data_IF_847856877372
#
_entry.id   IF_847856877372
#
_cell.length_a   1.000
_cell.length_b   1.000
_cell.length_c   1.000
_cell.angle_alpha   90.00
_cell.angle_beta   90.00
_cell.angle_gamma   90.00
#
_symmetry.space_group_name_H-M   'P 1'
#
loop_
_entity.id
_entity.type
_entity.pdbx_description
1 polymer ?
#
# COMPACT_ATOMS: atom_id res chain seq x y z
N UNK A 1 -29.29 15.62 18.49
CA UNK A 1 -27.84 15.33 18.07
C UNK A 1 -28.12 13.75 18.50
N UNK A 2 -27.97 13.31 16.96
CA UNK A 2 -28.00 12.01 16.50
C UNK A 2 -26.58 11.79 17.35
N UNK A 3 -26.38 10.25 17.68
CA UNK A 3 -25.26 10.03 17.27
C UNK A 3 -24.82 9.74 15.54
N UNK A 4 -23.64 9.78 15.03
CA UNK A 4 -23.61 8.97 13.63
C UNK A 4 -23.22 7.52 13.45
N UNK A 5 -24.12 6.74 12.41
CA UNK A 5 -23.77 5.68 12.22
C UNK A 5 -23.00 5.47 10.97
N UNK A 6 -21.97 4.77 11.46
CA UNK A 6 -21.25 4.69 9.76
C UNK A 6 -21.59 3.01 9.32
N UNK A 7 -21.95 3.25 7.69
CA UNK A 7 -21.93 2.19 7.15
C UNK A 7 -21.10 2.52 6.17
N UNK A 8 -19.95 1.17 5.90
CA UNK A 8 -18.98 1.01 5.33
C UNK A 8 -19.44 -0.10 4.75
N UNK A 9 -18.68 -0.16 3.11
CA UNK A 9 -18.07 -1.10 2.07
C UNK A 9 -16.74 -0.91 1.74
N UNK A 10 -15.82 -1.85 1.74
CA UNK A 10 -14.41 -1.51 0.93
C UNK A 10 -14.56 -2.75 -0.13
N UNK A 11 -13.60 -2.89 -0.90
CA UNK A 11 -13.72 -3.69 -2.56
C UNK A 11 -12.32 -3.52 -2.88
N UNK A 12 -11.65 -4.82 -2.80
CA UNK A 12 -10.30 -4.47 -3.84
C UNK A 12 -10.25 -5.69 -4.46
N UNK A 13 -9.29 -5.45 -5.88
CA UNK A 13 -9.59 -5.96 -7.11
C UNK A 13 -7.88 -5.68 -7.65
N UNK A 14 -7.54 -7.00 -8.19
CA UNK A 14 -6.04 -6.83 -9.11
C UNK A 14 -6.00 -5.96 -10.42
N UNK A 15 -7.32 -6.10 -10.85
CA UNK A 15 -7.07 -5.76 -12.08
C UNK A 15 -7.14 -6.44 -13.10
N UNK A 16 -7.17 -6.24 -14.89
CA UNK A 16 -6.75 -6.99 -15.97
C UNK A 16 -5.46 -6.90 -16.18
N UNK A 17 -4.19 -6.53 -15.64
CA UNK A 17 -3.03 -5.99 -16.20
C UNK A 17 -2.30 -7.24 -15.14
N UNK A 18 -2.13 -6.51 -13.87
CA UNK A 18 -1.21 -6.70 -12.81
C UNK A 18 -1.58 -8.60 -12.66
N UNK A 19 -0.70 -8.97 -11.50
CA UNK A 19 -0.51 -10.88 -11.68
C UNK A 19 -0.89 -10.86 -10.07
N UNK A 20 -0.70 -10.07 -9.38
CA UNK A 20 -0.82 -9.99 -7.97
C UNK A 20 -1.69 -8.76 -7.84
N UNK A 21 -2.17 -8.59 -6.17
CA UNK A 21 -2.70 -6.93 -5.99
C UNK A 21 -1.74 -7.19 -4.40
N UNK A 22 -1.12 -5.67 -4.67
CA UNK A 22 -0.15 -5.16 -3.85
C UNK A 22 -0.79 -3.41 -3.32
N UNK A 23 -2.16 -3.79 -3.52
CA UNK A 23 -2.83 -2.75 -2.79
C UNK A 23 -3.14 -3.80 -1.30
N UNK A 24 -3.80 -2.79 -0.43
CA UNK A 24 -4.13 -3.49 1.27
C UNK A 24 -5.10 -2.86 1.78
N UNK A 25 -6.41 -3.18 2.42
CA UNK A 25 -7.45 -1.84 2.82
C UNK A 25 -7.50 -2.43 4.38
N UNK A 26 -8.17 -1.50 4.94
CA UNK A 26 -9.06 -1.88 6.27
C UNK A 26 -10.34 -0.96 6.58
N UNK A 27 -11.89 -1.86 7.03
CA UNK A 27 -12.60 -1.00 6.65
C UNK A 27 -13.63 -1.32 8.43
N UNK A 28 -13.50 -0.49 8.83
CA UNK A 28 -14.37 -0.21 10.06
C UNK A 28 -13.50 -1.41 10.98
N UNK A 29 -12.50 -1.50 11.58
CA UNK A 29 -11.54 -2.22 12.55
C UNK A 29 -10.97 -0.70 13.70
N UNK A 30 -9.89 -1.12 14.31
CA UNK A 30 -9.87 -0.73 15.55
C UNK A 30 -10.44 -0.99 17.14
N UNK A 31 -10.28 0.23 18.12
CA UNK A 31 -11.13 -0.26 19.29
C UNK A 31 -12.47 0.30 19.29
N UNK A 32 -13.17 1.07 18.59
CA UNK A 32 -14.18 1.67 18.00
C UNK A 32 -14.80 1.41 16.71
N UNK A 33 -14.20 0.64 16.17
CA UNK A 33 -15.01 0.46 14.30
C UNK A 33 -14.59 1.60 13.79
N UNK A 34 -14.01 2.62 13.99
CA UNK A 34 -14.14 3.78 13.48
C UNK A 34 -12.68 4.35 12.36
N UNK A 35 -11.69 3.21 12.54
CA UNK A 35 -10.62 3.48 11.19
C UNK A 35 -11.13 2.90 9.60
N UNK A 36 -10.26 3.77 8.85
CA UNK A 36 -10.74 3.07 7.40
C UNK A 36 -9.16 3.60 7.07
N UNK A 37 -8.43 2.25 6.33
CA UNK A 37 -7.52 2.54 5.43
C UNK A 37 -7.21 2.07 4.09
N UNK A 38 -6.68 2.62 2.98
CA UNK A 38 -6.36 1.98 1.70
C UNK A 38 -4.73 2.33 1.73
N UNK A 39 -3.98 1.76 1.54
CA UNK A 39 -2.65 1.38 0.93
C UNK A 39 -2.02 1.14 -0.45
N UNK A 40 -1.50 1.65 -1.40
CA UNK A 40 -1.16 0.99 -2.61
C UNK A 40 0.19 0.89 -2.66
N UNK A 41 0.10 -0.43 -3.03
CA UNK A 41 2.05 -1.17 -2.75
C UNK A 41 3.04 -0.76 -4.05
N UNK A 42 3.98 -0.74 -3.70
CA UNK A 42 5.26 -0.33 -5.00
C UNK A 42 6.08 -1.04 -4.66
N UNK A 43 6.68 -1.99 -5.73
CA UNK A 43 7.54 -2.49 -5.28
C UNK A 43 8.24 -3.47 -6.71
N UNK A 44 8.64 -4.56 -6.66
CA UNK A 44 9.01 -5.98 -7.66
C UNK A 44 8.81 -6.86 -7.05
N UNK A 45 8.72 -7.93 -7.67
CA UNK A 45 8.81 -9.30 -6.90
C UNK A 45 8.04 -9.76 -5.82
N UNK A 46 6.90 -8.96 -5.64
CA UNK A 46 6.30 -8.99 -4.72
C UNK A 46 6.23 -8.50 -3.22
N UNK A 47 6.83 -7.33 -3.48
CA UNK A 47 7.22 -6.39 -2.17
C UNK A 47 6.46 -5.33 -1.95
N UNK A 48 5.36 -4.61 -3.23
CA UNK A 48 5.02 -4.04 -2.70
C UNK A 48 3.29 -4.66 -1.63
N UNK A 49 3.08 -5.61 -2.14
CA UNK A 49 1.74 -6.43 -0.99
C UNK A 49 2.56 -6.28 0.35
N UNK A 50 4.03 -7.10 0.51
CA UNK A 50 4.42 -6.70 1.86
C UNK A 50 4.58 -5.39 2.64
N UNK A 51 4.80 -4.12 2.03
CA UNK A 51 4.78 -2.52 2.21
C UNK A 51 3.72 -2.27 2.46
N UNK A 52 2.66 -2.51 1.85
CA UNK A 52 1.35 -2.23 2.21
C UNK A 52 0.12 -2.98 3.41
N UNK A 53 0.46 -4.06 3.26
CA UNK A 53 0.66 -5.09 4.38
C UNK A 53 0.77 -4.46 6.03
N UNK A 54 2.13 -4.36 5.51
CA UNK A 54 2.78 -3.66 6.96
C UNK A 54 2.02 -2.67 7.58
N UNK A 55 2.20 -1.56 6.51
CA UNK A 55 1.13 0.11 6.89
C UNK A 55 -0.22 -0.16 7.37
N UNK A 56 -1.13 -1.12 6.86
CA UNK A 56 -2.08 -1.31 7.10
C UNK A 56 -2.67 -2.46 8.30
N UNK A 57 -0.93 -3.07 8.83
CA UNK A 57 -1.25 -4.00 10.05
C UNK A 57 -0.62 -2.72 11.97
N UNK A 58 -0.02 -1.82 11.24
CA UNK A 58 0.28 -0.64 11.85
C UNK A 58 -0.34 -0.08 12.49
N UNK A 59 -1.44 0.53 11.48
CA UNK A 59 -2.65 1.33 11.37
C UNK A 59 -3.72 0.55 12.07
N UNK A 60 -3.98 -0.95 11.93
CA UNK A 60 -5.13 -1.57 12.71
C UNK A 60 -4.81 -1.61 14.15
N UNK A 61 -3.17 -1.29 14.66
CA UNK A 61 -3.22 -0.75 16.15
C UNK A 61 -3.10 0.61 16.93
N UNK A 62 -3.68 1.60 15.96
CA UNK A 62 -3.94 2.70 16.32
C UNK A 62 -5.07 2.93 17.52
N UNK A 63 -4.98 3.75 18.66
CA UNK A 63 -6.15 3.89 19.54
C UNK A 63 -6.49 5.08 19.34
N UNK A 64 -8.02 5.45 19.70
CA UNK A 64 -8.72 6.17 19.26
C UNK A 64 -8.73 7.57 19.59
N UNK A 65 -7.26 7.64 20.56
CA UNK A 65 -6.46 9.24 20.21
C UNK A 65 -5.54 9.14 19.82
N UNK A 66 -4.60 8.55 19.40
CA UNK A 66 -3.39 8.49 18.98
C UNK A 66 -3.14 8.69 17.68
N UNK A 67 -1.85 9.63 17.88
CA UNK A 67 -1.89 10.56 16.31
C UNK A 67 -1.39 10.11 15.09
N UNK A 68 -1.76 10.00 14.24
CA UNK A 68 -1.61 8.93 12.75
C UNK A 68 -0.52 9.07 13.00
N UNK A 69 0.35 9.74 12.05
CA UNK A 69 2.11 10.66 11.93
C UNK A 69 2.78 9.24 13.08
N UNK A 70 2.75 9.48 14.14
CA UNK A 70 3.79 7.97 14.51
C UNK A 70 3.48 7.21 14.26
N UNK A 71 2.03 6.89 14.15
CA UNK A 71 1.89 5.10 13.67
C UNK A 71 2.33 5.09 11.82
N UNK A 72 2.02 6.40 11.23
CA UNK A 72 2.95 6.15 9.94
C UNK A 72 4.36 6.13 10.22
N UNK A 73 4.67 7.02 10.73
CA UNK A 73 6.58 6.50 11.15
C UNK A 73 6.62 5.32 11.43
N UNK A 74 5.84 4.94 11.75
CA UNK A 74 6.49 3.58 12.82
C UNK A 74 6.05 2.31 11.69
N UNK A 75 5.30 2.33 11.22
CA UNK A 75 5.04 1.67 9.38
C UNK A 75 6.31 1.78 8.29
N UNK A 76 6.82 3.42 8.01
CA UNK A 76 7.68 3.77 7.40
C UNK A 76 8.84 2.83 8.01
N UNK A 77 9.20 2.75 9.59
CA UNK A 77 10.36 2.13 10.26
C UNK A 77 10.47 0.72 9.78
N UNK A 78 8.82 0.03 9.92
CA UNK A 78 9.26 -1.23 9.79
C UNK A 78 8.93 -2.13 8.41
N UNK A 79 8.73 -0.88 7.11
CA UNK A 79 8.99 -1.07 5.69
C UNK A 79 10.65 -1.45 5.60
N UNK A 80 11.32 -0.16 6.13
CA UNK A 80 12.40 -0.15 5.61
C UNK A 80 13.05 -1.02 6.68
N UNK A 81 12.94 -1.51 7.67
CA UNK A 81 13.70 -3.07 8.32
C UNK A 81 12.93 -3.84 7.31
N UNK A 82 11.85 -4.27 6.60
CA UNK A 82 11.76 -5.12 6.47
C UNK A 82 12.33 -5.61 4.82
N UNK A 83 12.17 -4.50 4.16
CA UNK A 83 13.30 -4.70 3.40
C UNK A 83 15.03 -4.44 3.00
N UNK A 84 15.59 -4.64 4.64
CA UNK A 84 17.09 -4.58 5.27
C UNK A 84 17.48 -5.82 5.12
N UNK A 85 17.86 -6.42 4.20
CA UNK A 85 18.55 -7.84 3.57
C UNK A 85 17.66 -9.32 3.36
N UNK A 86 16.96 -8.42 2.21
CA UNK A 86 15.92 -9.62 1.39
C UNK A 86 16.30 -8.18 0.39
N UNK A 87 17.15 -9.28 -0.67
CA UNK A 87 16.97 -8.40 -2.35
C UNK A 87 15.87 -8.55 -2.82
N UNK A 88 14.24 -9.35 -2.34
CA UNK A 88 13.14 -9.73 -2.90
C UNK A 88 12.38 -7.84 -2.36
N UNK A 89 12.85 -8.00 -1.08
CA UNK A 89 12.15 -6.48 -0.86
C UNK A 89 12.84 -5.54 -0.87
N UNK A 90 14.32 -5.04 -1.34
CA UNK A 90 14.59 -3.89 -1.33
C UNK A 90 14.40 -3.25 -2.49
N UNK A 91 13.96 -1.79 -1.43
CA UNK A 91 13.01 -1.11 -2.46
C UNK A 91 11.48 -0.55 -2.38
N UNK A 92 11.09 -1.50 -1.80
CA UNK A 92 9.99 -1.52 -1.41
C UNK A 92 9.25 -0.42 -0.84
N UNK A 93 7.78 -0.08 -1.11
CA UNK A 93 7.48 0.91 -0.24
C UNK A 93 5.07 0.80 -0.69
N UNK A 94 4.82 2.15 -0.24
CA UNK A 94 3.41 2.07 -0.39
C UNK A 94 3.03 3.55 0.27
N UNK A 95 1.90 3.67 -0.48
CA UNK A 95 0.84 4.66 0.49
C UNK A 95 0.30 4.87 0.94
N UNK A 96 -0.52 5.72 1.86
CA UNK A 96 -1.12 5.73 3.17
C UNK A 96 -2.35 6.88 2.77
N UNK A 97 -3.60 6.40 2.64
CA UNK A 97 -4.48 7.66 2.81
C UNK A 97 -5.43 6.85 3.83
N UNK A 98 -6.12 7.54 5.17
CA UNK A 98 -6.31 6.59 6.17
C UNK A 98 -7.28 8.15 6.85
N UNK A 99 -8.41 7.56 7.15
CA UNK A 99 -9.68 8.20 8.32
C UNK A 99 -10.13 7.42 9.08
N UNK A 100 -9.90 8.20 10.27
CA UNK A 100 -10.75 7.98 11.30
C UNK A 100 -11.80 8.88 11.79
N UNK A 101 -13.10 8.27 12.30
CA UNK A 101 -14.15 8.61 12.55
C UNK A 101 -13.88 9.08 14.31
N UNK A 102 -13.94 10.46 14.71
CA UNK A 102 -14.05 10.20 16.16
C UNK A 102 -14.63 12.09 16.54
N UNK A 103 -14.49 12.52 18.04
CA UNK A 103 -14.87 13.49 17.98
C UNK A 103 -15.82 13.67 19.24
N UNK A 104 -16.80 14.24 19.64
CA UNK A 104 -18.28 14.39 20.26
C UNK A 104 -19.21 14.34 19.51
N UNK A 105 -20.17 13.86 20.71
CA UNK A 105 -22.15 13.89 19.92
C UNK A 105 -22.48 15.29 19.61
N UNK A 106 -21.98 16.27 19.84
CA UNK A 106 -21.88 17.60 19.21
C UNK A 106 -21.19 18.28 18.34
N UNK A 107 -19.60 17.78 18.27
CA UNK A 107 -18.84 18.00 17.25
C UNK A 107 -17.82 16.87 16.72
N UNK A 108 -18.82 16.04 15.68
CA UNK A 108 -17.87 14.79 15.18
C UNK A 108 -16.93 14.90 14.55
N UNK A 109 -16.17 14.36 14.68
CA UNK A 109 -15.10 14.66 13.12
C UNK A 109 -14.13 13.50 12.45
N UNK A 110 -13.57 13.95 11.47
CA UNK A 110 -12.99 12.80 10.66
C UNK A 110 -11.15 12.95 10.89
N UNK A 111 -10.66 12.47 11.09
CA UNK A 111 -8.99 13.16 11.39
C UNK A 111 -8.76 12.11 10.33
N UNK A 112 -8.18 12.95 9.14
CA UNK A 112 -7.30 12.17 7.82
C UNK A 112 -5.80 12.26 8.03
N UNK A 113 -5.37 11.57 7.50
CA UNK A 113 -3.98 10.95 7.35
C UNK A 113 -3.21 10.90 5.98
N UNK A 114 -2.93 11.33 5.16
CA UNK A 114 -2.31 11.16 3.68
C UNK A 114 -0.34 10.86 3.51
N UNK A 115 -0.26 10.18 2.55
CA UNK A 115 1.33 9.94 2.08
C UNK A 115 1.43 9.10 0.82
N UNK A 116 1.35 9.57 -0.53
CA UNK A 116 1.39 9.70 -1.79
C UNK A 116 0.42 9.79 -2.68
N UNK A 117 -0.23 8.93 -3.35
CA UNK A 117 -1.31 9.57 -4.83
C UNK A 117 -3.05 8.87 -4.41
N UNK A 118 -2.44 8.00 -3.84
CA UNK A 118 -3.75 7.19 -3.45
C UNK A 118 -5.01 8.96 -2.59
N UNK A 119 -5.97 8.33 -3.30
CA UNK A 119 -6.86 9.79 -2.61
C UNK A 119 -7.97 9.54 -1.27
N UNK A 120 -8.13 10.13 -1.10
CA UNK A 120 -9.89 10.52 0.05
C UNK A 120 -10.50 11.70 -0.75
N UNK A 121 -11.77 11.47 -1.37
CA UNK A 121 -12.70 12.55 -1.22
C UNK A 121 -13.96 12.34 -0.27
N UNK A 122 -14.08 13.47 -0.15
CA UNK A 122 -15.87 13.96 0.70
C UNK A 122 -16.82 14.43 -0.34
N UNK A 123 -18.31 13.80 -0.32
CA UNK A 123 -19.34 13.74 -1.14
C UNK A 123 -20.22 14.50 0.09
N UNK A 124 -20.43 16.31 0.03
CA UNK A 124 -21.17 17.03 1.06
C UNK A 124 -22.32 17.19 0.26
N UNK A 125 -24.00 17.66 0.32
CA UNK A 125 -24.68 18.19 -0.72
C UNK A 125 -24.96 17.62 -2.05
N UNK A 126 -23.97 16.42 -2.52
CA UNK A 126 -24.11 15.71 -3.74
C UNK A 126 -23.00 16.57 -4.37
N UNK A 127 -22.33 17.36 -4.11
CA UNK A 127 -21.17 17.98 -4.77
C UNK A 127 -19.71 17.14 -4.08
N UNK A 128 -19.36 16.45 -4.86
CA UNK A 128 -17.33 15.57 -5.13
C UNK A 128 -16.62 16.08 -4.70
N UNK A 129 -15.75 16.39 -3.28
CA UNK A 129 -14.63 17.05 -2.94
C UNK A 129 -13.29 16.59 -2.72
N UNK A 130 -12.27 16.21 -3.46
CA UNK A 130 -11.34 15.66 -2.82
C UNK A 130 -10.59 16.28 -1.78
N UNK A 131 -10.22 16.02 -0.47
CA UNK A 131 -9.60 16.21 0.76
C UNK A 131 -8.48 15.90 0.97
N UNK A 132 -7.47 14.90 0.13
CA UNK A 132 -5.86 15.06 0.02
C UNK A 132 -5.90 15.67 -1.14
N UNK A 133 -4.13 15.72 -1.29
CA UNK A 133 -3.59 16.22 -2.78
C UNK A 133 -2.14 15.89 -3.00
N UNK A 134 -2.29 14.92 -3.84
CA UNK A 134 -1.69 13.97 -4.77
C UNK A 134 0.35 14.31 -4.54
N UNK A 135 0.97 13.29 -3.60
CA UNK A 135 2.49 13.97 -3.60
C UNK A 135 3.04 13.12 -5.00
N UNK A 136 2.76 13.86 -5.96
CA UNK A 136 3.83 12.99 -7.45
C UNK A 136 3.86 14.34 -8.22
N UNK A 137 5.14 13.79 -8.86
CA UNK A 137 5.47 14.90 -9.73
C UNK A 137 5.07 15.98 -10.45
N UNK A 138 3.99 15.31 -11.23
CA UNK A 138 2.84 15.78 -11.95
C UNK A 138 1.56 17.19 -11.10
N UNK A 139 1.42 16.95 -9.53
CA UNK A 139 0.83 17.73 -9.06
C UNK A 139 1.65 18.98 -8.39
N UNK A 140 3.01 18.26 -8.11
CA UNK A 140 4.39 19.40 -7.41
C UNK A 140 3.74 20.79 -8.93
N UNK A 141 4.27 20.02 -10.22
CA UNK A 141 4.11 21.07 -11.32
C UNK A 141 3.21 21.76 -11.99
N UNK A 142 2.04 21.57 -10.79
CA UNK A 142 0.87 22.06 -11.07
C UNK A 142 0.30 23.32 -9.92
N UNK A 143 1.05 22.73 -9.09
CA UNK A 143 1.10 23.83 -7.67
C UNK A 143 1.85 24.69 -8.18
N UNK A 144 3.17 24.44 -8.48
CA UNK A 144 3.87 25.19 -9.47
C UNK A 144 3.37 26.29 -10.13
N UNK A 145 2.91 25.78 -10.95
CA UNK A 145 2.23 26.79 -12.54
C UNK A 145 2.51 26.23 -13.51
N UNK A 146 3.84 25.30 -13.45
CA UNK A 146 4.37 25.06 -14.75
C UNK A 146 3.65 24.25 -15.38
N UNK A 147 2.60 23.28 -15.10
CA UNK A 147 1.46 22.72 -15.75
C UNK A 147 0.06 22.88 -14.98
N UNK A 148 -0.84 22.70 -16.24
CA UNK A 148 -2.47 23.05 -15.78
C UNK A 148 -2.74 21.57 -15.82
N UNK A 149 -3.84 21.30 -15.15
CA UNK A 149 -4.49 19.82 -14.60
C UNK A 149 -4.53 18.90 -15.99
N UNK A 150 -5.01 19.39 -17.22
CA UNK A 150 -5.23 18.63 -18.58
C UNK A 150 -3.87 18.28 -18.56
N UNK A 151 -2.87 18.90 -18.92
CA UNK A 151 -1.09 18.70 -19.02
C UNK A 151 -0.93 17.66 -18.22
N UNK A 152 -1.02 17.50 -16.82
CA UNK A 152 -0.65 16.72 -15.78
C UNK A 152 -1.42 15.10 -15.88
N UNK A 153 -2.65 15.15 -16.65
CA UNK A 153 -3.02 13.74 -16.76
C UNK A 153 -2.81 13.20 -18.03
N UNK A 154 -1.85 14.06 -18.94
CA UNK A 154 -1.25 13.73 -20.25
C UNK A 154 0.08 13.09 -19.69
N UNK A 155 0.56 13.83 -18.75
CA UNK A 155 2.03 13.63 -18.59
C UNK A 155 2.71 12.34 -18.52
N UNK A 156 3.79 12.01 -19.57
CA UNK A 156 4.70 10.33 -19.39
C UNK A 156 5.32 10.07 -18.05
N UNK A 157 5.05 10.59 -17.11
CA UNK A 157 6.06 10.84 -15.50
C UNK A 157 4.63 10.71 -14.50
N UNK A 158 3.55 10.58 -15.01
CA UNK A 158 2.35 11.13 -13.83
C UNK A 158 2.11 9.84 -12.96
N UNK A 159 2.45 8.92 -12.94
CA UNK A 159 2.92 8.27 -12.08
C UNK A 159 3.53 7.74 -10.71
N UNK A 160 4.80 9.04 -10.96
CA UNK A 160 5.98 9.31 -10.40
C UNK A 160 5.67 9.85 -9.17
N UNK A 161 5.61 9.25 -8.11
CA UNK A 161 5.09 9.60 -6.64
C UNK A 161 6.21 10.06 -5.97
N UNK A 162 6.40 11.16 -5.16
CA UNK A 162 7.41 12.02 -4.58
C UNK A 162 7.26 12.12 -3.22
N UNK A 163 6.42 11.33 -2.35
CA UNK A 163 6.46 10.40 -1.19
C UNK A 163 5.69 9.10 -0.86
N UNK A 164 6.34 8.50 -0.25
CA UNK A 164 6.30 7.51 -0.11
C UNK A 164 6.46 6.51 1.02
N UNK A 165 6.06 5.93 2.34
CA UNK A 165 6.13 4.86 3.22
C UNK A 165 7.51 3.94 2.16
N UNK A 166 8.72 3.72 2.86
CA UNK A 166 9.78 2.85 2.41
C UNK A 166 10.91 3.07 1.76
N UNK A 167 10.65 4.59 1.25
CA UNK A 167 11.41 5.61 0.68
C UNK A 167 12.97 5.89 1.17
N UNK A 168 12.58 6.81 2.58
CA UNK A 168 12.95 7.60 2.85
C UNK A 168 13.13 7.36 4.22
N UNK A 169 13.94 6.95 5.46
CA UNK A 169 14.24 7.03 6.90
C UNK A 169 13.03 8.23 7.53
N UNK A 170 12.79 9.47 6.87
CA UNK A 170 11.65 9.69 7.54
C UNK A 170 10.56 9.73 6.33
N UNK A 171 9.65 10.26 6.61
CA UNK A 171 8.27 10.43 5.71
C UNK A 171 7.39 11.82 6.62
N UNK A 172 6.96 12.43 5.48
CA UNK A 172 6.34 14.10 5.88
C UNK A 172 4.73 13.62 5.66
N UNK A 173 4.08 13.56 6.64
CA UNK A 173 2.78 13.11 6.61
C UNK A 173 1.97 14.37 6.51
N UNK A 174 1.11 14.59 5.51
CA UNK A 174 -0.08 15.36 5.41
C UNK A 174 -1.43 14.97 6.40
N UNK A 175 -1.75 15.86 7.48
CA UNK A 175 -2.72 15.39 8.33
C UNK A 175 -3.98 16.70 8.25
N UNK A 176 -4.86 15.73 8.39
CA UNK A 176 -6.60 17.34 8.45
C UNK A 176 -7.14 16.55 9.72
N UNK A 177 -8.22 17.31 9.79
CA UNK A 177 -9.01 17.64 10.50
C UNK A 177 -10.80 17.84 10.16
N UNK A 178 -11.95 16.94 9.81
CA UNK A 178 -12.95 17.65 9.31
C UNK A 178 -13.82 17.23 9.88
N UNK A 179 -14.67 18.82 9.83
CA UNK A 179 -16.41 18.49 10.69
C UNK A 179 -17.07 17.52 10.23
N UNK A 180 -18.33 16.32 10.61
CA UNK A 180 -18.48 15.57 9.85
C UNK A 180 -20.80 15.84 10.01
N UNK A 181 -20.86 15.86 8.92
CA UNK A 181 -22.71 16.01 9.20
C UNK A 181 -22.81 14.44 8.56
N UNK A 182 -24.39 13.99 9.02
CA UNK A 182 -25.30 13.05 8.63
C UNK A 182 -25.87 13.87 7.35
N UNK A 183 -25.72 12.10 6.31
CA UNK A 183 -25.26 12.55 4.79
C UNK A 183 -24.31 13.03 4.28
N UNK A 184 -23.46 13.02 5.04
CA UNK A 184 -21.82 12.65 4.40
C UNK A 184 -21.45 11.47 3.76
N UNK A 185 -20.73 11.44 2.61
CA UNK A 185 -20.31 10.16 1.98
C UNK A 185 -18.78 10.52 2.08
N UNK A 186 -17.81 9.70 2.57
CA UNK A 186 -16.22 9.20 2.72
C UNK A 186 -16.20 8.31 1.39
N UNK A 187 -15.04 8.49 0.83
CA UNK A 187 -14.69 7.50 -0.45
C UNK A 187 -12.81 7.49 -0.31
N UNK A 188 -12.39 6.84 -0.09
CA UNK A 188 -11.13 6.34 -0.26
C UNK A 188 -10.65 5.28 -1.08
N UNK A 189 -9.21 5.71 -1.95
CA UNK A 189 -8.91 4.74 -2.88
C UNK A 189 -7.78 4.94 -3.52
N UNK A 190 -7.26 3.70 -4.14
CA UNK A 190 -5.46 3.55 -4.51
C UNK A 190 -5.58 4.41 -5.81
N UNK A 191 -4.30 4.54 -6.72
CA UNK A 191 -5.12 5.31 -8.05
C UNK A 191 -5.75 4.66 -9.05
N UNK A 192 -5.34 3.59 -9.56
CA UNK A 192 -5.95 2.50 -10.65
C UNK A 192 -7.66 3.01 -10.47
N UNK A 193 -8.37 2.98 -9.26
CA UNK A 193 -9.78 3.80 -9.60
C UNK A 193 -9.74 5.35 -10.56
N UNK A 194 -9.21 6.44 -9.95
CA UNK A 194 -8.60 7.79 -10.79
C UNK A 194 -7.79 8.04 -11.63
N UNK A 195 -7.37 6.84 -12.24
CA UNK A 195 -6.07 7.07 -13.35
C UNK A 195 -7.28 6.35 -14.26
N UNK A 196 -8.23 5.32 -14.12
CA UNK A 196 -9.26 4.83 -15.11
C UNK A 196 -10.42 5.67 -15.46
N UNK A 197 -10.46 6.41 -14.31
CA UNK A 197 -12.31 7.32 -14.02
C UNK A 197 -11.73 8.40 -13.22
N UNK A 198 -12.79 8.83 -14.45
CA UNK A 198 -12.57 10.72 -13.94
C UNK A 198 -13.41 11.44 -12.86
N UNK A 199 -13.07 12.23 -12.32
CA UNK A 199 -13.81 12.51 -10.84
C UNK A 199 -15.46 12.94 -11.35
N UNK A 200 -15.53 13.44 -12.14
CA UNK A 200 -16.80 13.71 -12.90
C UNK A 200 -18.05 12.67 -12.98
N UNK A 201 -17.11 11.49 -13.04
CA UNK A 201 -18.09 9.81 -13.65
C UNK A 201 -17.61 9.34 -12.33
N UNK A 202 -16.81 9.43 -11.33
CA UNK A 202 -17.13 9.31 -9.70
C UNK A 202 -18.06 9.87 -9.44
N UNK A 203 -18.18 11.11 -9.31
CA UNK A 203 -19.15 11.88 -8.73
C UNK A 203 -20.51 11.24 -9.02
N UNK A 204 -20.95 11.02 -10.43
CA UNK A 204 -21.88 10.92 -11.01
C UNK A 204 -22.02 8.97 -10.52
N UNK A 205 -21.10 8.29 -10.63
CA UNK A 205 -21.43 7.03 -10.20
C UNK A 205 -22.01 7.05 -8.30
N UNK A 206 -21.49 7.76 -7.80
CA UNK A 206 -21.66 7.90 -6.33
C UNK A 206 -23.12 8.98 -5.39
N UNK A 207 -23.20 9.32 -6.90
CA UNK A 207 -25.05 9.73 -7.25
C UNK A 207 -25.67 8.83 -7.34
N UNK A 208 -25.76 8.12 -8.64
CA UNK A 208 -26.59 6.59 -8.97
C UNK A 208 -26.92 5.47 -7.99
N UNK A 209 -25.99 5.49 -6.97
CA UNK A 209 -25.82 4.43 -5.87
C UNK A 209 -26.58 4.79 -4.90
N UNK A 210 -27.35 5.94 -4.62
CA UNK A 210 -27.93 5.88 -3.71
C UNK A 210 -27.04 6.04 -2.06
N UNK A 211 -27.83 6.06 -1.10
CA UNK A 211 -27.02 5.52 -0.06
C UNK A 211 -26.92 4.33 0.47
N UNK A 212 -26.27 3.26 -0.62
CA UNK A 212 -25.94 1.65 -0.60
C UNK A 212 -24.45 1.70 -0.66
N UNK A 213 -23.73 1.91 0.38
CA UNK A 213 -22.13 2.17 0.37
C UNK A 213 -21.46 0.91 -0.95
N UNK A 214 -21.75 -0.30 -0.99
CA UNK A 214 -21.70 -1.66 -1.42
C UNK A 214 -21.76 -1.71 -3.02
N UNK A 215 -22.78 -1.49 -3.11
CA UNK A 215 -23.61 -0.55 -4.72
C UNK A 215 -22.64 0.53 -5.08
N UNK A 216 -22.05 1.51 -4.37
CA UNK A 216 -21.25 2.69 -4.55
C UNK A 216 -19.62 1.99 -5.21
N UNK A 217 -19.36 1.15 -3.90
CA UNK A 217 -17.84 0.98 -4.10
C UNK A 217 -17.76 -0.42 -5.21
N UNK A 218 -18.89 -1.15 -5.48
CA UNK A 218 -19.01 -2.09 -6.66
C UNK A 218 -18.89 -1.15 -8.45
N UNK A 219 -19.99 -0.32 -8.37
CA UNK A 219 -19.80 0.71 -9.57
C UNK A 219 -18.45 1.22 -9.92
N UNK A 220 -18.24 1.93 -8.71
CA UNK A 220 -16.39 2.56 -8.59
C UNK A 220 -15.50 1.25 -9.52
N UNK A 221 -15.72 0.27 -8.82
CA UNK A 221 -14.58 -0.55 -9.45
C UNK A 221 -15.27 -1.30 -10.60
N UNK A 222 -16.69 -1.63 -10.94
CA UNK A 222 -16.82 -2.07 -12.21
C UNK A 222 -16.36 -0.62 -13.49
N UNK A 223 -16.52 0.69 -13.24
CA UNK A 223 -16.39 1.70 -14.15
C UNK A 223 -14.91 1.34 -14.17
N UNK A 224 -14.09 1.49 -13.17
CA UNK A 224 -12.74 1.23 -13.19
C UNK A 224 -11.61 0.21 -14.31
N UNK A 225 -12.44 -1.04 -14.01
CA UNK A 225 -12.42 -2.20 -14.62
C UNK A 225 -12.86 -2.34 -16.50
N UNK A 226 -13.70 -1.51 -16.58
CA UNK A 226 -14.26 -1.49 -17.91
C UNK A 226 -13.42 -0.27 -18.61
N UNK A 227 -13.24 0.30 -17.88
CA UNK A 227 -12.40 1.88 -19.02
C UNK A 227 -10.88 1.21 -19.72
N UNK A 228 -10.20 -0.21 -18.85
CA UNK A 228 -9.42 -0.70 -18.70
C UNK A 228 -8.58 -1.61 -17.47
N UNK A 229 -8.90 -1.47 -16.24
CA UNK A 229 -8.56 -2.29 -15.11
C UNK A 229 -6.79 -2.37 -15.03
N UNK A 230 -5.86 -1.36 -15.83
CA UNK A 230 -4.85 -1.50 -15.76
C UNK A 230 -3.87 -1.51 -14.81
N UNK A 231 -4.56 -1.50 -13.48
CA UNK A 231 -3.54 -1.69 -12.55
C UNK A 231 -4.54 -2.21 -11.46
N UNK A 232 -3.95 -2.36 -9.79
CA UNK A 232 -4.86 -2.44 -8.90
C UNK A 232 -5.89 -1.37 -8.42
N UNK A 233 -6.76 -2.04 -8.12
CA UNK A 233 -8.28 -1.12 -7.83
C UNK A 233 -8.74 -1.47 -6.57
N UNK A 234 -8.88 -0.08 -5.14
CA UNK A 234 -8.95 -0.39 -4.09
C UNK A 234 -9.69 0.44 -3.71
N UNK A 235 -10.97 0.34 -3.43
CA UNK A 235 -11.98 1.79 -3.34
C UNK A 235 -12.72 1.03 -1.67
N UNK A 236 -13.05 2.11 -0.72
CA UNK A 236 -13.67 1.82 0.56
C UNK A 236 -14.78 3.58 0.30
N UNK A 237 -15.78 3.08 0.79
CA UNK A 237 -16.74 3.76 0.92
C UNK A 237 -17.54 3.79 2.47
N UNK A 238 -17.36 4.69 2.63
CA UNK A 238 -18.22 5.27 4.51
C UNK A 238 -19.76 6.29 4.03
N UNK A 239 -20.39 5.47 4.39
CA UNK A 239 -21.88 6.31 4.56
C UNK A 239 -22.04 6.64 6.01
N UNK A 240 -22.03 8.15 6.52
CA UNK A 240 -22.17 8.78 7.99
C UNK A 240 -23.95 8.91 7.77
N UNK A 241 -24.39 8.38 8.81
CA UNK A 241 -25.93 9.06 8.90
C UNK A 241 -26.15 9.01 10.12
N UNK A 242 -27.84 9.52 10.27
CA UNK A 242 -28.45 9.75 12.07
C UNK A 242 -28.47 8.06 12.26
N UNK A 243 -27.85 7.89 13.67
CA UNK A 243 -28.32 6.66 14.29
C UNK A 243 -29.34 6.85 14.75
N UNK A 244 -30.91 6.72 14.81
CA UNK A 244 -31.64 6.37 15.32
C UNK A 244 -31.46 6.09 17.11
N UNK A 245 -32.35 6.86 17.84
CA UNK A 245 -32.47 6.34 19.49
C UNK A 245 -33.34 5.39 18.56
N UNK A 246 -33.43 3.70 19.65
CA UNK A 246 -33.92 2.91 19.65
C UNK A 246 -35.22 3.62 20.05
N UNK A 247 -36.61 3.45 19.74
CA UNK A 247 -37.73 3.97 20.12
C UNK A 247 -37.89 3.69 21.92
N UNK A 248 -37.58 4.66 22.66
CA UNK A 248 -38.13 4.47 24.02
C UNK A 248 -39.18 3.92 24.62
N UNK A 249 -39.42 2.70 24.26
CA UNK A 249 -40.89 2.02 24.65
C UNK A 249 -41.52 2.72 26.08
N UNK A 250 -42.34 3.06 26.44
CA UNK A 250 -42.36 4.01 27.40
C UNK A 250 -42.70 2.98 28.52
N UNK A 251 -42.06 3.54 29.84
CA UNK A 251 -42.06 2.66 30.55
C UNK A 251 -43.27 3.04 31.32
N UNK A 252 -44.17 1.33 30.92
CA UNK A 252 -45.31 1.16 31.79
C UNK A 252 -45.71 2.29 33.04
N UNK A 253 -45.89 2.95 33.19
CA UNK A 253 -45.91 4.38 34.41
C UNK A 253 -46.72 3.13 35.54
N UNK A 254 -45.93 2.91 36.48
CA UNK A 254 -46.93 1.69 37.31
C UNK A 254 -47.17 3.08 38.63
N UNK A 255 -48.38 2.31 38.28
CA UNK A 255 -49.45 3.34 38.86
C UNK A 255 -49.14 3.08 40.57
N UNK A 256 -49.01 3.72 41.28
CA UNK A 256 -49.21 3.80 42.81
C UNK A 256 -50.17 3.13 43.70
N UNK A 257 -50.30 1.69 43.65
CA UNK A 257 -51.42 1.48 44.54
C UNK A 257 -51.10 0.75 45.48
N UNK A 258 -51.83 0.83 46.89
CA UNK A 258 -51.18 0.42 48.28
C UNK A 258 -51.27 -0.83 48.27
N UNK A 259 -50.24 -1.17 49.55
CA UNK A 259 -49.89 -2.65 50.05
C UNK A 259 -51.48 -2.84 50.76
N UNK A 260 -51.87 -4.10 50.12
CA UNK A 260 -53.03 -4.54 51.29
C UNK A 260 -53.43 -6.09 50.90
N UNK A 261 -52.76 -7.01 51.16
CA UNK A 261 -52.72 -8.43 52.01
C UNK A 261 -53.43 -9.60 50.87
N UNK A 262 -53.56 -10.55 51.60
CA UNK A 262 -53.57 -11.54 50.60
C UNK A 262 -52.94 -13.06 50.55
N UNK A 263 -53.27 -13.88 51.30
CA UNK A 263 -52.00 -15.28 51.18
C UNK A 263 -52.96 -16.06 50.05
N UNK A 264 -52.42 -17.64 49.97
CA UNK A 264 -52.99 -18.34 48.78
C UNK A 264 -52.98 -18.42 47.59
N UNK A 265 -52.68 -19.61 46.55
CA UNK A 265 -52.57 -20.90 47.46
C UNK A 265 -51.53 -21.55 46.04
N UNK A 266 -50.48 -22.77 46.90
CA UNK A 266 -49.80 -23.79 46.03
C UNK A 266 -50.79 -24.60 45.80
N UNK A 267 -50.33 -26.07 44.91
CA UNK A 267 -49.60 -27.04 45.65
C UNK A 267 -48.76 -27.45 44.55
N UNK A 268 -47.64 -28.34 44.97
CA UNK A 268 -46.94 -28.75 44.38
C UNK A 268 -47.29 -30.40 44.83
N UNK A 269 -46.86 -31.06 43.47
CA UNK A 269 -45.86 -32.67 43.95
C UNK A 269 -45.79 -33.34 42.61
N UNK A 270 -45.07 -34.51 41.88
CA UNK A 270 -44.41 -35.43 42.59
C UNK A 270 -43.27 -35.66 42.09
N UNK A 271 -41.83 -35.88 42.72
CA UNK A 271 -41.19 -37.15 43.06
C UNK A 271 -39.71 -36.68 43.74
N UNK A 272 -39.53 -37.83 44.70
CA UNK A 272 -39.64 -37.96 45.01
C UNK A 272 -38.37 -39.37 46.03
N UNK A 273 -38.28 -39.29 47.38
CA UNK A 273 -37.46 -39.93 48.50
C UNK A 273 -35.77 -40.18 48.10
N UNK A 274 -34.90 -40.12 49.09
CA UNK A 274 -35.27 -40.53 50.46
C UNK A 274 -34.09 -40.36 51.65
N UNK A 275 -33.81 -40.36 52.85
CA UNK A 275 -33.01 -40.40 54.04
C UNK A 275 -31.32 -40.31 53.47
N UNK A 276 -30.84 -39.71 54.76
CA UNK A 276 -31.04 -39.05 55.79
C UNK A 276 -29.44 -38.57 56.92
N UNK A 277 -30.10 -38.70 58.01
CA UNK A 277 -28.71 -38.37 58.97
C UNK A 277 -27.88 -36.94 59.52
N UNK A 278 -27.78 -36.57 59.85
CA UNK A 278 -26.51 -35.43 60.72
C UNK A 278 -25.58 -35.85 61.54
N UNK A 279 -24.35 -35.53 61.34
CA UNK A 279 -23.67 -36.11 62.34
C UNK A 279 -21.88 -35.36 62.41
N UNK A 280 -21.39 -34.06 62.96
CA UNK A 280 -20.69 -33.27 64.16
C UNK A 280 -19.14 -33.61 63.80
N UNK A 281 -18.54 -32.71 63.71
CA UNK A 281 -17.17 -32.32 64.45
C UNK A 281 -16.07 -33.26 64.70
N UNK A 282 -14.98 -32.92 63.79
CA UNK A 282 -13.62 -33.18 64.25
C UNK A 282 -12.81 -33.87 64.43
N UNK A 283 -11.49 -33.40 64.57
CA UNK A 283 -10.18 -33.80 65.14
C UNK A 283 -9.16 -35.20 64.23
N UNK A 284 -7.84 -34.49 64.56
CA UNK A 284 -6.87 -34.82 64.79
C UNK A 284 -6.26 -36.54 64.40
N UNK A 285 -5.20 -36.37 63.31
CA UNK A 285 -3.39 -37.19 63.50
C UNK A 285 -3.62 -38.61 63.02
N UNK A 286 -1.91 -38.51 62.91
CA UNK A 286 -1.26 -39.59 62.43
C UNK A 286 -1.27 -40.43 61.48
N UNK A 287 -0.17 -40.69 60.87
CA UNK A 287 1.23 -41.15 61.87
C UNK A 287 2.50 -41.03 60.55
N UNK A 288 3.97 -40.65 61.10
CA UNK A 288 5.24 -41.12 60.52
C UNK A 288 5.78 -40.94 59.12
N UNK A 289 6.70 -40.45 59.01
CA UNK A 289 7.73 -39.56 59.59
C UNK A 289 9.28 -39.73 58.00
N UNK A 290 9.46 -38.74 58.40
CA UNK A 290 11.36 -38.43 58.10
C UNK A 290 11.97 -38.50 59.03
N UNK A 291 13.46 -38.91 58.75
CA UNK A 291 14.10 -38.05 58.11
C UNK A 291 15.69 -38.35 57.50
N UNK A 292 16.40 -37.61 56.40
CA UNK A 292 17.44 -36.79 55.83
C UNK A 292 18.91 -37.52 56.05
N UNK A 293 19.02 -38.09 54.80
CA UNK A 293 20.84 -37.61 54.94
C UNK A 293 21.83 -38.72 55.47
N UNK A 294 22.99 -39.42 54.43
CA UNK A 294 23.96 -39.01 54.76
C UNK A 294 24.94 -38.56 53.43
N UNK A 295 26.47 -38.21 53.49
CA UNK A 295 26.99 -38.14 51.85
C UNK A 295 28.17 -37.73 52.44
N UNK A 296 29.76 -37.94 51.57
CA UNK A 296 31.08 -37.74 51.77
C UNK A 296 31.52 -37.43 49.92
N UNK A 297 32.17 -36.65 49.94
CA UNK A 297 32.98 -35.50 49.07
C UNK A 297 34.12 -36.73 48.31
N UNK A 298 34.57 -36.59 46.97
CA UNK A 298 35.80 -35.90 46.30
C UNK A 298 35.62 -35.45 44.79
N UNK A 299 36.31 -35.04 44.05
CA UNK A 299 37.17 -33.54 44.52
C UNK A 299 36.78 -32.71 43.90
N UNK A 300 37.11 -31.77 43.16
CA UNK A 300 38.66 -31.90 42.26
C UNK A 300 38.57 -30.71 41.05
N UNK A 301 39.67 -29.70 40.66
CA UNK A 301 39.61 -28.73 39.45
C UNK A 301 40.93 -28.44 38.82
N UNK A 302 41.40 -28.59 37.50
CA UNK A 302 41.18 -26.71 37.51
C UNK A 302 40.95 -26.55 35.93
N UNK A 303 40.48 -24.97 35.60
CA UNK A 303 40.53 -24.51 34.40
C UNK A 303 40.90 -24.34 33.18
N UNK A 304 40.34 -24.30 32.19
CA UNK A 304 40.81 -23.85 30.81
C UNK A 304 40.12 -23.06 30.13
N UNK A 305 40.31 -22.13 29.25
CA UNK A 305 39.40 -20.46 28.70
C UNK A 305 40.08 -20.91 27.19
N UNK A 306 39.92 -19.88 26.40
CA UNK A 306 39.86 -19.48 25.26
C UNK A 306 38.76 -20.60 24.47
N UNK A 307 38.51 -20.06 22.94
CA UNK A 307 38.71 -18.84 21.93
C UNK A 307 37.10 -18.66 21.62
N UNK A 308 37.12 -17.44 21.18
CA UNK A 308 36.10 -16.92 20.12
C UNK A 308 36.71 -16.78 18.58
N UNK A 309 36.15 -17.69 18.16
CA UNK A 309 36.89 -17.37 16.40
C UNK A 309 35.64 -17.94 15.25
N UNK A 310 34.69 -17.02 14.67
CA UNK A 310 33.75 -17.54 14.25
C UNK A 310 33.43 -16.42 12.98
N UNK A 311 33.80 -15.24 13.72
CA UNK A 311 33.51 -13.85 12.74
C UNK A 311 34.40 -13.60 11.51
N UNK A 312 35.40 -13.73 11.32
CA UNK A 312 36.39 -13.62 10.35
C UNK A 312 36.58 -14.47 9.60
N UNK A 313 36.11 -15.68 9.66
CA UNK A 313 35.58 -16.54 8.39
C UNK A 313 34.02 -16.67 7.72
N UNK A 314 33.02 -15.96 8.43
CA UNK A 314 31.84 -15.30 8.20
C UNK A 314 32.47 -13.99 7.07
N UNK A 315 33.06 -13.42 7.43
CA UNK A 315 33.58 -11.89 7.09
C UNK A 315 33.64 -12.05 5.29
N UNK A 316 35.22 -13.07 5.21
CA UNK A 316 36.08 -13.66 3.94
C UNK A 316 34.65 -14.14 3.04
N UNK A 317 33.94 -15.20 3.77
CA UNK A 317 32.57 -15.90 3.19
C UNK A 317 31.23 -15.34 2.88
N UNK A 318 31.50 -13.79 3.30
CA UNK A 318 30.59 -12.66 3.06
C UNK A 318 31.24 -11.88 1.34
N UNK A 319 32.55 -11.31 1.91
CA UNK A 319 33.42 -10.68 0.84
C UNK A 319 33.41 -11.48 -0.56
N UNK A 320 33.99 -12.63 -0.58
CA UNK A 320 33.92 -13.74 -1.88
C UNK A 320 32.56 -13.65 -2.58
N UNK A 321 31.32 -13.60 -1.89
CA UNK A 321 30.20 -13.82 -2.26
C UNK A 321 29.63 -12.69 -3.12
N UNK A 322 30.11 -11.15 -2.58
CA UNK A 322 30.02 -10.10 -3.21
C UNK A 322 30.88 -10.41 -4.54
N UNK A 323 32.08 -10.03 -4.36
CA UNK A 323 33.27 -10.26 -5.51
C UNK A 323 32.46 -11.33 -6.25
N UNK A 324 31.70 -12.27 -6.20
CA UNK A 324 31.05 -13.45 -7.24
C UNK A 324 30.14 -12.83 -7.85
N UNK A 325 28.69 -12.14 -7.27
CA UNK A 325 27.76 -11.27 -7.70
C UNK A 325 28.38 -10.41 -8.60
N UNK A 326 29.31 -9.36 -8.02
CA UNK A 326 30.25 -8.34 -9.09
C UNK A 326 30.51 -8.86 -10.73
N UNK A 327 31.00 -10.01 -10.59
CA UNK A 327 32.14 -11.01 -11.27
C UNK A 327 31.00 -11.37 -12.07
N UNK A 328 29.31 -11.94 -11.90
CA UNK A 328 28.34 -11.96 -12.33
C UNK A 328 27.53 -10.89 -13.64
N UNK A 329 27.51 -9.75 -13.11
CA UNK A 329 26.72 -8.85 -13.03
C UNK A 329 28.16 -8.09 -14.42
N UNK A 330 29.81 -7.95 -14.12
CA UNK A 330 30.36 -7.76 -15.21
C UNK A 330 30.38 -8.72 -16.86
N UNK A 331 30.24 -9.86 -16.31
CA UNK A 331 30.49 -11.10 -16.90
C UNK A 331 29.21 -10.86 -17.76
N UNK A 332 27.76 -10.59 -17.49
CA UNK A 332 26.88 -10.15 -17.97
C UNK A 332 26.71 -8.56 -19.21
N UNK A 333 27.40 -7.53 -18.48
CA UNK A 333 27.40 -6.34 -18.77
C UNK A 333 28.31 -6.02 -20.11
N UNK A 334 29.37 -6.74 -19.85
CA UNK A 334 30.62 -7.09 -20.97
C UNK A 334 30.39 -7.24 -22.11
N UNK A 335 29.70 -8.44 -22.03
CA UNK A 335 28.97 -9.12 -23.06
C UNK A 335 28.14 -7.81 -24.16
N UNK A 336 26.94 -7.32 -23.21
CA UNK A 336 25.63 -6.90 -23.71
C UNK A 336 26.63 -5.06 -24.41
N UNK A 337 27.45 -4.50 -23.65
CA UNK A 337 27.87 -3.07 -23.90
C UNK A 337 28.96 -3.90 -25.33
N UNK A 338 29.77 -4.76 -26.11
CA UNK A 338 30.90 -5.05 -26.32
C UNK A 338 29.76 -5.44 -27.59
N UNK A 339 28.50 -5.55 -27.47
CA UNK A 339 27.66 -6.14 -28.96
C UNK A 339 27.60 -4.78 -29.17
N UNK A 340 26.67 -4.12 -28.08
CA UNK A 340 25.95 -3.04 -28.49
C UNK A 340 27.15 -1.63 -29.23
N UNK A 341 28.25 -1.67 -28.88
CA UNK A 341 29.28 -0.92 -29.40
C UNK A 341 29.96 -1.35 -30.78
N UNK A 342 29.80 -2.88 -30.98
CA UNK A 342 29.74 -3.44 -32.33
C UNK A 342 28.80 -3.16 -33.24
N UNK A 343 27.59 -2.24 -33.29
CA UNK A 343 26.73 -1.92 -34.09
C UNK A 343 26.73 -0.54 -34.75
N UNK A 344 26.10 -0.53 -35.27
CA UNK A 344 25.98 0.64 -36.12
C UNK A 344 24.54 1.15 -36.68
N UNK A 345 23.96 2.46 -36.94
CA UNK A 345 22.39 2.32 -37.44
C UNK A 345 23.00 3.99 -37.44
N UNK A 346 21.62 4.56 -38.60
CA UNK A 346 21.86 6.13 -39.41
C UNK A 346 20.51 6.34 -38.64
N UNK A 347 20.39 7.98 -38.12
CA UNK A 347 19.64 8.91 -37.98
C UNK A 347 19.67 10.36 -39.10
N UNK A 348 18.34 11.00 -39.23
CA UNK A 348 18.75 12.03 -39.27
C UNK A 348 19.08 13.20 -38.49
N UNK A 349 19.69 13.80 -38.79
CA UNK A 349 20.33 15.15 -37.89
C UNK A 349 19.68 16.39 -38.52
N UNK A 350 19.60 17.48 -38.49
CA UNK A 350 19.67 18.98 -38.71
C UNK A 350 18.99 18.78 -40.50
N UNK A 351 18.28 17.48 -40.76
CA UNK A 351 18.45 17.22 -42.55
C UNK A 351 19.38 16.72 -43.06
N UNK A 352 20.33 16.09 -42.60
CA UNK A 352 21.70 15.42 -42.99
C UNK A 352 21.55 14.13 -42.48
N UNK A 353 21.66 12.97 -43.30
CA UNK A 353 22.07 11.13 -42.51
C UNK A 353 23.58 11.45 -41.94
N UNK A 354 23.06 10.90 -40.92
CA UNK A 354 24.21 11.01 -39.53
C UNK A 354 24.42 9.33 -39.67
N UNK A 355 25.44 8.55 -39.61
CA UNK A 355 26.12 7.42 -39.46
C UNK A 355 26.75 7.30 -37.72
N UNK A 356 26.07 6.47 -37.06
CA UNK A 356 26.47 6.36 -35.48
C UNK A 356 27.22 4.73 -35.37
N UNK A 357 28.38 4.72 -34.65
CA UNK A 357 28.63 3.47 -33.89
C UNK A 357 28.31 3.34 -32.62
N UNK A 358 27.39 2.40 -32.25
CA UNK A 358 26.93 1.93 -30.87
C UNK A 358 25.23 1.82 -30.87
N UNK A 359 24.21 1.93 -30.02
CA UNK A 359 23.10 1.94 -29.78
C UNK A 359 22.31 3.34 -29.86
N UNK A 360 21.28 3.33 -30.21
CA UNK A 360 20.28 4.97 -30.24
C UNK A 360 19.76 5.16 -29.42
N UNK A 361 20.00 4.59 -28.00
CA UNK A 361 18.85 4.73 -26.64
C UNK A 361 20.48 5.25 -25.57
N UNK A 362 20.13 6.36 -24.79
CA UNK A 362 20.99 6.70 -23.99
C UNK A 362 20.71 6.17 -22.55
N UNK A 363 20.86 4.89 -22.26
CA UNK A 363 20.17 4.53 -20.80
C UNK A 363 20.59 5.18 -19.44
N UNK A 364 20.02 5.47 -18.90
CA UNK A 364 20.71 6.27 -17.58
C UNK A 364 21.36 8.09 -17.86
N UNK A 365 21.27 8.38 -19.21
CA UNK A 365 21.30 9.56 -19.44
C UNK A 365 23.18 9.43 -20.04
N UNK A 366 23.32 8.24 -19.90
CA UNK A 366 24.60 8.16 -20.83
C UNK A 366 24.69 7.43 -22.25
N UNK A 367 25.42 8.80 -23.12
CA UNK A 367 25.27 8.25 -24.65
C UNK A 367 26.31 7.44 -24.92
N UNK A 368 25.69 5.93 -25.49
CA UNK A 368 26.38 5.20 -25.59
C UNK A 368 26.72 4.38 -27.25
N UNK A 369 26.29 5.66 -28.05
CA UNK A 369 26.68 5.82 -29.05
C UNK A 369 28.15 7.16 -29.58
N UNK A 370 28.55 7.01 -30.94
CA UNK A 370 29.08 8.28 -31.46
C UNK A 370 28.71 8.02 -33.09
N UNK A 371 28.90 9.29 -33.31
CA UNK A 371 29.48 9.38 -34.71
C UNK A 371 30.32 9.15 -35.47
N UNK A 372 30.13 8.33 -36.71
CA UNK A 372 31.25 7.65 -36.93
C UNK A 372 31.15 8.09 -38.32
N UNK A 373 30.34 8.51 -38.91
CA UNK A 373 30.95 9.20 -40.35
C UNK A 373 29.21 9.77 -40.76
N UNK A 374 29.14 11.20 -41.15
CA UNK A 374 28.39 11.42 -42.12
C UNK A 374 28.77 11.57 -43.42
N UNK A 375 27.87 10.86 -44.44
CA UNK A 375 27.82 10.14 -45.94
C UNK A 375 28.13 11.74 -46.19
N UNK A 376 26.91 13.04 -45.96
CA UNK A 376 26.91 13.98 -47.32
C UNK A 376 25.73 13.88 -47.76
N UNK A 377 25.11 13.04 -47.47
CA UNK A 377 23.40 12.93 -48.29
C UNK A 377 22.01 13.40 -47.63
N UNK A 378 21.15 14.02 -48.09
CA UNK A 378 20.32 14.99 -47.18
C UNK A 378 19.01 13.78 -46.97
N UNK A 379 18.41 13.69 -45.98
CA UNK A 379 16.99 13.39 -45.85
C UNK A 379 15.93 13.03 -47.47
N UNK A 380 16.14 14.41 -48.07
CA UNK A 380 15.56 14.44 -49.16
C UNK A 380 15.83 13.59 -50.32
N UNK A 381 16.96 12.88 -50.70
CA UNK A 381 17.41 12.35 -51.29
C UNK A 381 17.49 11.11 -50.83
N UNK A 382 17.15 10.44 -50.13
CA UNK A 382 17.30 9.19 -49.48
C UNK A 382 15.92 8.83 -49.95
N UNK A 383 14.79 7.21 -50.03
CA UNK A 383 13.63 6.36 -50.33
C UNK A 383 13.71 5.44 -50.31
N UNK A 384 12.47 4.82 -50.38
CA UNK A 384 12.10 3.34 -49.87
C UNK A 384 13.45 2.66 -50.77
N UNK A 385 14.01 1.50 -49.90
CA UNK A 385 14.08 0.87 -48.53
C UNK A 385 14.37 1.58 -47.85
N UNK A 386 14.90 2.47 -47.75
CA UNK A 386 15.83 2.56 -46.58
C UNK A 386 15.49 3.81 -45.96
N UNK A 387 14.27 4.75 -45.87
CA UNK A 387 13.41 5.56 -45.41
C UNK A 387 13.17 5.15 -43.93
N UNK A 388 12.56 4.18 -43.95
CA UNK A 388 11.91 3.21 -42.46
C UNK A 388 13.53 2.78 -41.62
N UNK A 389 14.18 2.09 -41.94
CA UNK A 389 14.80 1.75 -41.43
C UNK A 389 15.67 2.70 -40.65
N UNK A 390 16.22 4.12 -41.17
CA UNK A 390 16.57 4.72 -40.64
C UNK A 390 15.82 5.76 -39.09
N UNK A 391 14.69 5.89 -39.38
CA UNK A 391 13.65 6.30 -38.38
C UNK A 391 13.27 5.15 -37.51
N UNK A 392 13.60 3.98 -37.93
CA UNK A 392 13.49 2.93 -36.72
C UNK A 392 14.87 2.16 -35.96
N UNK A 393 15.84 3.27 -36.57
CA UNK A 393 17.35 3.66 -36.03
C UNK A 393 17.75 1.91 -36.04
N UNK A 394 17.50 0.75 -36.82
CA UNK A 394 17.87 -0.16 -37.47
C UNK A 394 19.37 -0.33 -36.97
N UNK A 395 19.41 -1.73 -36.45
CA UNK A 395 20.79 -1.54 -36.20
C UNK A 395 22.13 -2.87 -36.96
N UNK A 396 22.98 -2.48 -37.92
CA UNK A 396 23.30 -3.23 -38.54
C UNK A 396 24.66 -3.81 -37.96
N UNK A 397 25.12 -4.49 -38.73
CA UNK A 397 27.17 -4.87 -38.21
C UNK A 397 27.82 -3.74 -39.37
N UNK A 398 28.85 -3.88 -39.23
CA UNK A 398 29.83 -3.37 -40.07
C UNK A 398 29.62 -3.34 -41.45
N UNK A 399 30.07 -4.61 -41.78
CA UNK A 399 29.94 -5.00 -43.18
C UNK A 399 28.61 -4.66 -43.67
N UNK A 400 27.39 -4.52 -43.27
CA UNK A 400 26.12 -3.82 -43.69
C UNK A 400 26.13 -2.50 -43.55
N UNK A 401 26.60 -1.75 -42.55
CA UNK A 401 26.63 -0.55 -42.90
C UNK A 401 27.64 0.19 -43.85
N UNK A 402 28.38 -0.26 -44.35
CA UNK A 402 29.23 0.13 -45.24
C UNK A 402 29.04 -0.46 -46.66
N UNK A 403 27.61 -1.47 -46.61
CA UNK A 403 27.05 -1.79 -47.83
C UNK A 403 25.87 -0.71 -48.18
N UNK A 404 25.26 -0.31 -47.12
CA UNK A 404 24.20 0.35 -46.75
C UNK A 404 24.81 2.14 -47.41
N UNK A 405 25.80 2.58 -46.79
CA UNK A 405 26.49 3.45 -47.43
C UNK A 405 26.86 3.25 -48.85
N UNK A 406 27.11 2.43 -48.93
CA UNK A 406 27.22 2.72 -50.73
C UNK A 406 25.77 2.71 -51.92
N UNK A 407 24.76 1.81 -51.30
CA UNK A 407 23.63 1.59 -51.70
C UNK A 407 23.00 3.22 -52.19
N UNK A 408 23.22 3.64 -50.71
CA UNK A 408 22.50 4.83 -50.55
C UNK A 408 23.68 6.22 -51.75
N UNK A 409 24.29 5.89 -51.69
CA UNK A 409 25.31 6.57 -52.78
C UNK A 409 25.52 6.40 -54.42
N UNK A 410 25.11 5.76 -55.22
CA UNK A 410 24.82 5.33 -56.13
C UNK A 410 24.09 5.92 -56.74
#
# INVERSE_FOLDING_TARGET
MPLLELQPFGVTDPGKVRQNNEDALLVGEGEDETLFVVADGVGGFEAGEVASSIAVDVLRGLGPNDPFGQAIEEANRRILAAGRGDERLSGMGTTVVAVRFGGTRREPVAELAHVGDSRAYLVRGGELRPVTEDHSLVAELVRSGDLTRDQAAEHPQKNLITRALGAEDAVEVDTATLPVEAGDRFVLCSDGLTDMVRENRVAEILTEASEDPEKAAKNLLAAALEAGGNDNITVVVIDVKEREEPERVPRATAAAGDPAGGTSEMPVLETGAARGARGKRGARRSSTGAPARSAQKSSGSPKRRKRRSGGFARFLAALTRGLAVILVVIVALVPAYLWGSSRYYFSFEEGDVVAHQGIPYAPFGVELNREWQRPGLSEAEIKEPYEEPIETHKLYTRDEAEKVLADMGE
#
